data_IF_460566137762
#
_entry.id   IF_460566137762
#
_cell.length_a   1.000
_cell.length_b   1.000
_cell.length_c   1.000
_cell.angle_alpha   90.00
_cell.angle_beta   90.00
_cell.angle_gamma   90.00
#
_symmetry.space_group_name_H-M   'P 1'
#
loop_
_entity.id
_entity.type
_entity.pdbx_description
1 polymer ?
#
# COMPACT_ATOMS: atom_id res chain seq x y z
N UNK A 1 18.97 -0.71 -23.25
CA UNK A 1 17.82 0.07 -23.19
C UNK A 1 17.30 0.76 -22.16
N UNK A 2 17.92 1.38 -21.32
CA UNK A 2 17.44 1.49 -19.89
C UNK A 2 16.42 1.24 -19.88
N UNK A 3 15.41 0.63 -18.58
CA UNK A 3 14.33 1.27 -18.25
C UNK A 3 14.22 2.26 -17.39
N UNK A 4 13.56 3.68 -17.85
CA UNK A 4 13.78 4.70 -17.25
C UNK A 4 12.98 4.50 -16.00
N UNK A 5 13.35 4.64 -14.55
CA UNK A 5 12.56 4.36 -13.59
C UNK A 5 11.23 5.57 -13.39
N UNK A 6 9.92 4.70 -14.05
CA UNK A 6 8.97 5.96 -13.88
C UNK A 6 8.25 6.49 -12.50
N UNK A 7 8.27 7.46 -12.28
CA UNK A 7 7.31 7.91 -11.24
C UNK A 7 6.18 7.87 -11.43
N UNK A 8 4.96 7.48 -10.43
CA UNK A 8 3.81 7.36 -10.82
C UNK A 8 2.80 7.97 -9.36
N UNK A 9 1.43 8.55 -9.57
CA UNK A 9 0.95 9.19 -8.40
C UNK A 9 -0.16 8.02 -7.93
N UNK A 10 -0.03 7.64 -6.52
CA UNK A 10 -1.03 6.53 -6.20
C UNK A 10 -2.29 7.51 -5.71
N UNK A 11 -2.92 8.40 -6.14
CA UNK A 11 -4.24 9.18 -5.43
C UNK A 11 -5.00 8.41 -4.57
N UNK A 12 -5.23 7.24 -5.13
CA UNK A 12 -6.08 6.26 -3.68
C UNK A 12 -5.92 5.80 -3.02
N UNK A 13 -4.25 5.51 -2.55
CA UNK A 13 -3.87 5.19 -1.76
C UNK A 13 -4.20 4.88 -0.10
N UNK A 14 -4.50 5.98 0.20
CA UNK A 14 -5.67 6.29 1.26
C UNK A 14 -6.59 5.05 1.64
N UNK A 15 -7.17 5.15 0.90
CA UNK A 15 -8.79 4.62 0.38
C UNK A 15 -8.17 2.93 0.58
N UNK A 16 -7.33 2.41 -0.56
CA UNK A 16 -7.39 0.82 -0.55
C UNK A 16 -5.99 0.39 0.96
N UNK A 17 -5.66 1.41 1.86
CA UNK A 17 -5.23 0.73 3.07
C UNK A 17 -6.35 0.83 4.35
N UNK A 18 -7.36 1.78 4.01
CA UNK A 18 -8.70 1.04 4.88
C UNK A 18 -9.28 0.28 4.64
N UNK A 19 -9.66 0.08 3.10
CA UNK A 19 -10.16 -1.13 2.91
C UNK A 19 -9.13 -2.55 3.72
N UNK A 20 -7.65 -2.23 3.43
CA UNK A 20 -6.83 -3.50 3.54
C UNK A 20 -6.63 -3.94 5.08
N UNK A 21 -7.36 -2.80 6.16
CA UNK A 21 -7.02 -2.59 7.05
C UNK A 21 -5.67 -2.39 7.67
N UNK A 22 -4.69 -1.36 6.89
CA UNK A 22 -3.51 -1.40 6.68
C UNK A 22 -3.03 -0.17 7.28
N UNK A 23 -2.08 -0.35 8.21
CA UNK A 23 -1.83 0.87 9.00
C UNK A 23 -0.54 2.21 8.11
N UNK A 24 0.34 2.56 8.13
CA UNK A 24 1.87 2.83 7.62
C UNK A 24 2.56 1.71 8.23
N UNK A 25 2.30 1.54 9.56
CA UNK A 25 3.58 0.56 9.95
C UNK A 25 3.38 -0.41 9.30
N UNK A 26 2.00 -1.40 9.27
CA UNK A 26 2.23 -2.71 8.96
C UNK A 26 2.36 -2.85 7.23
N UNK A 27 1.97 -1.83 6.74
CA UNK A 27 2.11 -1.56 5.55
C UNK A 27 4.24 -1.46 4.95
N UNK A 28 4.71 -0.71 5.77
CA UNK A 28 5.96 -1.31 5.71
C UNK A 28 6.87 -2.11 6.25
N UNK A 29 6.41 -2.36 7.19
CA UNK A 29 7.00 -4.08 7.49
C UNK A 29 6.79 -5.01 6.87
N UNK A 30 5.55 -5.03 5.73
CA UNK A 30 5.28 -6.19 5.00
C UNK A 30 6.06 -5.94 3.35
N UNK A 31 5.75 -4.83 3.07
CA UNK A 31 6.47 -4.26 1.83
C UNK A 31 7.34 -3.79 1.48
N UNK A 32 8.19 -4.01 2.96
CA UNK A 32 9.84 -2.94 2.83
C UNK A 32 10.31 -1.75 2.88
N UNK A 33 8.88 -0.85 2.74
CA UNK A 33 8.94 0.11 2.18
C UNK A 33 8.82 1.27 3.21
N UNK A 34 9.34 2.56 3.30
CA UNK A 34 9.94 3.20 4.14
C UNK A 34 8.63 3.88 4.94
N UNK A 35 8.28 4.20 5.81
CA UNK A 35 7.20 4.92 6.19
C UNK A 35 7.00 6.31 5.69
N UNK A 36 8.25 6.85 5.37
CA UNK A 36 7.85 8.10 4.62
C UNK A 36 7.72 8.19 3.42
N UNK A 37 8.14 7.05 2.76
CA UNK A 37 7.47 6.77 0.81
C UNK A 37 6.12 6.55 1.30
N UNK A 38 5.44 5.69 2.04
CA UNK A 38 4.35 5.64 2.38
C UNK A 38 3.21 6.51 2.58
N UNK A 39 3.68 7.64 3.72
CA UNK A 39 2.95 9.00 4.15
C UNK A 39 2.71 10.00 3.40
N UNK A 40 4.28 10.18 2.34
CA UNK A 40 4.14 10.96 0.64
C UNK A 40 3.34 10.41 -0.11
N UNK A 41 2.86 9.16 -0.42
CA UNK A 41 2.47 8.53 -1.01
C UNK A 41 1.01 9.15 -0.68
N UNK A 42 0.63 8.92 0.15
CA UNK A 42 -0.82 9.25 0.84
C UNK A 42 -1.16 10.71 0.82
N UNK A 43 -0.46 11.36 1.16
CA UNK A 43 -0.53 13.17 0.08
C UNK A 43 -0.26 13.45 -0.82
N UNK A 44 -0.72 12.00 -2.03
CA UNK A 44 -0.68 12.82 -3.21
C UNK A 44 0.71 12.71 -3.81
N UNK A 45 1.88 12.88 -3.58
CA UNK A 45 3.32 12.71 -3.73
C UNK A 45 3.61 11.73 -4.77
N UNK A 46 4.82 12.02 -5.71
CA UNK A 46 5.09 10.60 -6.77
C UNK A 46 6.04 10.01 -5.79
N UNK A 47 5.46 9.00 -6.16
CA UNK A 47 6.93 7.68 -6.00
C UNK A 47 7.22 6.89 -7.04
N UNK A 48 8.09 6.55 -6.82
CA UNK A 48 8.72 4.81 -7.64
C UNK A 48 7.54 4.51 -8.12
N UNK A 49 7.51 4.15 -9.31
CA UNK A 49 6.16 3.07 -9.71
C UNK A 49 6.65 1.60 -9.24
N UNK A 50 7.91 0.93 -9.20
CA UNK A 50 8.56 -0.15 -8.45
C UNK A 50 8.07 -0.37 -6.80
N UNK A 51 7.90 1.14 -6.12
CA UNK A 51 7.12 1.17 -4.91
C UNK A 51 6.01 1.06 -5.16
N UNK A 52 5.51 1.94 -6.01
CA UNK A 52 3.58 1.86 -5.83
C UNK A 52 3.58 0.22 -6.12
N UNK A 53 3.91 -0.71 -7.33
CA UNK A 53 3.50 -2.07 -7.56
C UNK A 53 3.38 -2.57 -6.03
N UNK A 54 4.80 -2.49 -5.50
CA UNK A 54 4.84 -3.38 -4.22
C UNK A 54 3.70 -3.00 -3.30
N UNK A 55 4.04 -1.99 -2.77
CA UNK A 55 2.56 -1.23 -2.15
C UNK A 55 0.99 -1.64 -2.68
N UNK A 56 0.61 -1.54 -3.50
CA UNK A 56 -0.43 -2.23 -4.15
C UNK A 56 -0.51 -3.78 -3.97
N UNK A 57 0.55 -4.48 -4.35
CA UNK A 57 0.37 -6.00 -4.29
C UNK A 57 0.52 -6.47 -2.51
N UNK A 58 0.89 -5.25 -1.65
CA UNK A 58 0.58 -5.76 -0.71
C UNK A 58 -0.52 -5.54 0.24
N UNK A 59 -1.22 -4.42 -0.47
CA UNK A 59 -2.66 -4.57 0.13
C UNK A 59 -3.22 -5.35 -0.29
N UNK A 60 -3.37 -5.44 -1.64
CA UNK A 60 -4.17 -6.83 -2.27
C UNK A 60 -3.99 -8.12 -1.31
N UNK A 61 -3.32 -8.58 -1.24
CA UNK A 61 -2.96 -9.57 -0.39
C UNK A 61 -3.04 -9.60 0.91
N UNK A 62 -2.86 -8.76 1.61
CA UNK A 62 -3.84 -8.06 2.87
C UNK A 62 -5.07 -8.56 3.01
N UNK A 63 -5.92 -7.58 1.93
CA UNK A 63 -6.88 -7.06 1.99
C UNK A 63 -7.61 -8.91 1.28
N UNK A 64 -7.07 -9.74 1.33
CA UNK A 64 -7.50 -10.84 0.54
C UNK A 64 -7.18 -11.66 1.59
N UNK A 65 -6.57 -11.71 2.51
CA UNK A 65 -6.31 -12.22 4.16
C UNK A 65 -7.52 -11.70 5.27
N UNK A 66 -7.40 -10.69 5.12
CA UNK A 66 -8.61 -9.84 5.75
C UNK A 66 -9.83 -10.63 5.70
N UNK A 67 -9.86 -10.57 3.93
CA UNK A 67 -11.59 -11.49 3.64
C UNK A 67 -11.58 -12.44 3.64
N UNK A 68 -10.80 -13.09 3.95
CA UNK A 68 -10.17 -14.58 4.36
C UNK A 68 -10.68 -14.98 5.88
N UNK A 69 -10.27 -14.51 6.68
CA UNK A 69 -9.89 -14.47 8.06
C UNK A 69 -11.75 -13.97 9.01
N UNK A 70 -12.50 -13.86 8.37
CA UNK A 70 -13.73 -13.46 8.37
C UNK A 70 -13.26 -12.44 9.27
N UNK A 71 -14.35 -11.22 8.72
CA UNK A 71 -14.62 -10.08 10.20
C UNK A 71 -15.02 -10.44 11.38
N UNK A 72 -14.12 -10.59 12.64
CA UNK A 72 -14.90 -10.58 13.47
C UNK A 72 -15.99 -9.70 13.76
N UNK A 73 -17.59 -11.24 13.39
CA UNK A 73 -18.57 -9.99 13.15
C UNK A 73 -18.39 -9.70 14.83
N UNK A 74 -18.81 -8.45 15.43
CA UNK A 74 -19.26 -7.90 16.63
C UNK A 74 -19.84 -8.61 17.04
N UNK A 75 -19.85 -9.66 17.73
CA UNK A 75 -20.97 -10.15 18.63
C UNK A 75 -20.39 -10.90 20.11
#
# INVERSE_FOLDING_TARGET
MGRWQKTVKVPELSKLMRDAEATNIALAAQSGVSDHVISGARQGKEIREDLAAILLQTLKERKFQYAKMGRPRSS
#
